data_IF_022484547066
#
_entry.id   IF_022484547066
#
_cell.length_a   1.000
_cell.length_b   1.000
_cell.length_c   1.000
_cell.angle_alpha   90.00
_cell.angle_beta   90.00
_cell.angle_gamma   90.00
#
_symmetry.space_group_name_H-M   'P 1'
#
loop_
_entity.id
_entity.type
_entity.pdbx_description
1 polymer ?
#
# COMPACT_ATOMS: atom_id res chain seq x y z
N UNK A 1 -24.99 -13.43 3.40
CA UNK A 1 -24.82 -12.85 2.00
C UNK A 1 -23.45 -12.50 2.29
N UNK A 2 -21.90 -12.92 1.79
CA UNK A 2 -20.81 -11.68 1.99
C UNK A 2 -20.47 -11.53 0.35
N UNK A 3 -20.85 -10.30 0.85
CA UNK A 3 -20.49 -9.41 -0.87
C UNK A 3 -19.24 -9.55 -1.00
N UNK A 4 -18.86 -10.38 -1.60
CA UNK A 4 -17.79 -10.72 -2.61
C UNK A 4 -17.53 -9.04 -3.71
N UNK A 5 -17.04 -8.14 -3.16
CA UNK A 5 -16.49 -7.70 -4.14
C UNK A 5 -15.61 -7.74 -4.73
N UNK A 6 -16.36 -7.90 -6.39
CA UNK A 6 -15.15 -8.51 -7.53
C UNK A 6 -14.42 -7.89 -7.76
N UNK A 7 -12.83 -7.69 -6.97
CA UNK A 7 -11.61 -6.91 -6.53
C UNK A 7 -11.08 -6.79 -8.08
N UNK A 8 -11.65 -6.59 -9.30
CA UNK A 8 -11.18 -7.54 -10.48
C UNK A 8 -9.71 -7.06 -11.12
N UNK A 9 -8.31 -7.61 -10.40
CA UNK A 9 -7.12 -7.21 -10.49
C UNK A 9 -6.68 -7.01 -9.34
N UNK A 10 -7.06 -6.47 -8.13
CA UNK A 10 -6.14 -6.47 -7.11
C UNK A 10 -6.37 -7.87 -6.04
N UNK A 11 -4.96 -7.91 -5.67
CA UNK A 11 -4.36 -9.09 -5.12
C UNK A 11 -4.11 -8.86 -3.56
N UNK A 12 -4.23 -10.10 -2.89
CA UNK A 12 -3.62 -9.67 -0.94
C UNK A 12 -2.48 -9.65 -1.16
N UNK A 13 -2.06 -8.44 -0.53
CA UNK A 13 -0.50 -7.95 -0.06
C UNK A 13 0.61 -8.80 -0.02
N UNK A 14 0.06 -10.11 0.56
CA UNK A 14 1.63 -11.12 0.48
C UNK A 14 1.97 -11.35 -0.78
N UNK A 15 1.00 -11.67 -1.62
CA UNK A 15 1.59 -11.83 -3.10
C UNK A 15 2.46 -11.40 -3.91
N UNK A 16 2.22 -10.12 -3.63
CA UNK A 16 3.21 -8.71 -4.41
C UNK A 16 4.24 -8.97 -4.17
N UNK A 17 5.20 -8.90 -4.75
CA UNK A 17 6.71 -8.75 -5.42
C UNK A 17 7.43 -7.77 -4.91
N UNK A 18 8.56 -8.87 -3.73
CA UNK A 18 9.24 -7.95 -3.00
C UNK A 18 10.75 -7.64 -3.69
N UNK A 19 11.17 -7.78 -4.60
CA UNK A 19 12.40 -7.29 -5.70
C UNK A 19 12.44 -5.81 -5.95
N UNK A 20 11.70 -5.22 -4.86
CA UNK A 20 11.68 -3.24 -5.56
C UNK A 20 10.87 -3.22 -6.74
N UNK A 21 9.74 -3.93 -7.40
CA UNK A 21 8.94 -3.76 -8.71
C UNK A 21 7.82 -2.57 -8.00
N UNK A 22 7.96 -1.47 -8.59
CA UNK A 22 6.56 -0.63 -8.35
C UNK A 22 5.71 -1.08 -8.92
N UNK A 23 4.55 -1.38 -8.09
CA UNK A 23 3.03 -1.34 -7.69
C UNK A 23 2.31 -0.46 -7.22
N UNK A 24 0.62 -0.57 -7.92
CA UNK A 24 -0.28 -0.07 -6.99
C UNK A 24 -0.67 -0.40 -5.91
N UNK A 25 -1.07 -0.16 -4.76
CA UNK A 25 -1.05 -0.09 -3.47
C UNK A 25 -2.87 0.24 -2.83
N UNK A 26 -3.41 -0.70 -2.11
CA UNK A 26 -4.57 -0.01 -1.21
C UNK A 26 -3.79 -0.28 0.09
N UNK A 27 -3.92 0.60 0.75
CA UNK A 27 -3.81 0.72 2.20
C UNK A 27 -5.21 0.97 2.97
N UNK A 28 -5.24 1.02 4.06
CA UNK A 28 -6.50 1.17 5.06
C UNK A 28 -5.34 1.60 6.71
N UNK A 29 -6.18 3.07 6.73
CA UNK A 29 -5.54 3.08 8.19
C UNK A 29 -6.65 3.18 9.25
N UNK A 30 -6.10 2.85 10.28
CA UNK A 30 -7.28 2.63 11.78
C UNK A 30 -6.96 3.85 12.90
N UNK A 31 -7.61 3.73 13.58
CA UNK A 31 -7.57 4.62 14.19
C UNK A 31 -6.63 3.36 15.55
N UNK A 32 -7.07 4.32 17.25
CA UNK A 32 -5.72 3.49 17.68
C UNK A 32 -6.68 2.01 19.12
N UNK A 33 -7.64 2.44 18.36
CA UNK A 33 -8.98 0.99 18.54
C UNK A 33 -8.70 -0.16 17.30
N UNK A 34 -8.42 0.25 16.29
CA UNK A 34 -8.08 -1.08 15.08
C UNK A 34 -9.31 -0.54 14.20
N UNK A 35 -10.17 0.84 14.36
CA UNK A 35 -11.20 0.57 13.19
C UNK A 35 -10.92 1.33 12.38
N UNK A 36 -11.19 1.22 10.72
CA UNK A 36 -10.74 1.78 9.57
C UNK A 36 -11.19 3.04 9.55
N UNK A 37 -10.80 4.20 9.59
CA UNK A 37 -10.99 5.46 9.12
C UNK A 37 -10.43 6.43 8.06
N UNK A 38 -9.71 5.32 7.12
CA UNK A 38 -9.34 6.33 6.06
C UNK A 38 -8.76 4.88 4.85
N UNK A 39 -8.93 5.05 4.11
CA UNK A 39 -8.52 4.01 3.25
C UNK A 39 -8.03 5.02 1.67
N UNK A 40 -7.09 4.54 1.28
CA UNK A 40 -5.51 5.19 0.45
C UNK A 40 -5.29 4.65 -0.76
N UNK A 41 -5.15 4.86 -2.01
CA UNK A 41 -4.46 4.17 -3.21
C UNK A 41 -2.79 4.71 -3.31
N UNK A 42 -1.73 4.32 -3.19
CA UNK A 42 -0.65 4.54 -3.89
C UNK A 42 -0.31 4.34 -5.12
N UNK A 43 -0.28 4.63 -5.99
CA UNK A 43 0.06 3.91 -7.62
C UNK A 43 1.57 3.74 -7.46
N UNK A 44 2.21 4.35 -7.15
CA UNK A 44 4.12 4.04 -7.09
C UNK A 44 4.57 3.20 -6.07
N UNK A 45 4.23 2.63 -5.39
CA UNK A 45 4.84 1.73 -4.65
C UNK A 45 5.31 0.78 -4.98
N UNK A 46 6.91 0.36 -4.11
CA UNK A 46 7.86 -0.39 -4.05
C UNK A 46 8.32 -1.20 -2.47
N UNK A 47 8.65 -2.53 -2.57
CA UNK A 47 9.36 -2.88 -1.23
C UNK A 47 10.58 -1.80 -1.21
N UNK A 48 10.80 -2.13 -0.01
CA UNK A 48 12.11 -1.73 0.40
C UNK A 48 12.63 -2.32 1.45
N UNK A 49 14.13 -2.57 1.78
CA UNK A 49 14.55 -2.81 3.01
C UNK A 49 15.69 -1.92 3.19
N UNK A 50 15.90 -0.92 4.57
CA UNK A 50 16.92 -0.15 5.06
C UNK A 50 16.54 0.36 6.11
N UNK A 51 18.02 1.08 6.65
CA UNK A 51 17.57 1.98 7.67
C UNK A 51 16.35 2.51 8.19
N UNK A 52 15.54 2.79 7.46
CA UNK A 52 14.02 3.77 7.58
C UNK A 52 13.05 2.39 7.78
N UNK A 53 13.56 1.09 8.07
CA UNK A 53 12.55 0.23 7.53
C UNK A 53 12.56 -0.78 6.56
N UNK A 54 11.95 -1.84 6.81
CA UNK A 54 11.29 -2.93 5.79
C UNK A 54 9.80 -3.24 5.68
N UNK A 55 9.54 -2.53 4.07
CA UNK A 55 7.86 -2.65 4.02
C UNK A 55 7.85 -2.12 2.80
N UNK A 56 6.65 -1.53 2.61
CA UNK A 56 6.08 -0.60 1.56
C UNK A 56 6.22 0.14 1.55
N UNK A 57 6.80 1.29 0.79
CA UNK A 57 7.44 2.71 0.35
C UNK A 57 6.54 3.35 -0.99
N UNK A 58 5.89 4.50 -0.65
CA UNK A 58 5.25 4.89 -1.31
C UNK A 58 6.26 6.88 -1.70
N UNK A 59 6.51 7.13 -3.51
CA UNK A 59 6.75 8.64 -2.97
C UNK A 59 5.65 9.52 -2.42
N UNK A 60 6.29 10.05 -1.81
CA UNK A 60 5.34 11.52 -1.42
C UNK A 60 6.39 12.75 -1.46
N UNK A 61 5.75 13.52 -2.96
CA UNK A 61 6.00 14.25 -3.43
C UNK A 61 7.39 13.58 -4.44
N UNK A 62 7.97 14.88 -4.88
CA UNK A 62 9.32 14.58 -5.97
C UNK A 62 10.69 13.98 -5.30
N UNK A 63 10.57 14.35 -4.11
CA UNK A 63 11.80 13.93 -3.53
C UNK A 63 11.92 12.97 -2.13
N UNK A 64 11.07 12.53 -1.41
CA UNK A 64 11.06 11.81 -0.82
C UNK A 64 9.84 10.40 -0.74
N UNK A 65 10.41 9.03 0.04
CA UNK A 65 10.08 8.33 -0.20
C UNK A 65 9.68 7.81 1.55
N UNK A 66 7.86 7.69 2.31
CA UNK A 66 7.61 7.23 3.02
C UNK A 66 7.10 5.92 3.30
N UNK A 67 7.66 5.25 4.28
CA UNK A 67 7.09 4.12 4.70
C UNK A 67 5.30 4.14 4.82
N UNK A 68 4.95 3.40 4.07
CA UNK A 68 3.36 3.25 4.42
C UNK A 68 2.58 2.70 5.39
N UNK A 69 3.65 1.57 5.69
CA UNK A 69 3.18 1.00 7.11
C UNK A 69 3.20 1.24 8.20
N UNK A 70 2.91 2.84 7.96
CA UNK A 70 3.66 3.92 9.64
C UNK A 70 2.41 4.44 10.24
N UNK A 71 2.57 4.41 11.73
CA UNK A 71 1.82 5.07 13.27
C UNK A 71 2.02 6.43 13.03
N UNK A 72 0.54 7.04 12.76
CA UNK A 72 0.25 8.27 13.08
C UNK A 72 -1.06 8.25 14.25
N UNK A 73 -0.33 9.10 15.34
CA UNK A 73 -1.62 9.69 16.74
C UNK A 73 -2.10 8.07 17.00
N UNK A 74 -1.50 6.73 16.83
CA UNK A 74 -1.93 6.01 17.98
C UNK A 74 -2.44 4.79 16.83
N UNK A 75 -2.87 5.83 15.36
CA UNK A 75 -3.23 4.74 14.45
C UNK A 75 -2.52 4.27 13.58
N UNK A 76 -3.05 3.00 12.66
CA UNK A 76 -1.80 2.71 12.06
C UNK A 76 -2.32 2.42 10.28
N UNK A 77 -1.50 2.72 9.57
CA UNK A 77 -1.92 2.24 7.91
C UNK A 77 -1.19 1.73 7.73
N UNK A 78 -2.07 0.39 7.27
CA UNK A 78 -1.49 -1.03 6.80
C UNK A 78 -1.93 -1.22 5.32
N UNK A 79 -1.10 -1.50 3.86
CA UNK A 79 -0.97 -2.27 3.15
C UNK A 79 -1.98 -3.48 2.98
N UNK A 80 -3.06 -3.53 2.24
CA UNK A 80 -4.11 -4.44 2.50
C UNK A 80 -3.92 -5.41 0.85
N UNK A 81 -4.06 -4.65 -0.30
CA UNK A 81 -3.51 -4.86 -1.70
C UNK A 81 -2.78 -4.61 -2.50
N UNK A 82 -2.83 -5.19 -3.63
CA UNK A 82 -1.59 -4.30 -5.07
C UNK A 82 -2.32 -4.97 -6.42
N UNK A 83 -2.12 -4.47 -7.28
CA UNK A 83 -1.96 -4.53 -8.87
C UNK A 83 -0.75 -4.08 -9.31
N UNK A 84 -0.37 -4.73 -10.41
CA UNK A 84 0.54 -4.37 -11.20
C UNK A 84 0.29 -2.73 -11.85
N UNK A 85 1.09 -2.32 -12.10
CA UNK A 85 1.02 -0.92 -12.82
C UNK A 85 0.91 -1.15 -14.36
N UNK A 86 -0.55 -0.40 -14.79
CA UNK A 86 -0.69 -0.96 -16.04
C UNK A 86 -0.02 -0.05 -16.91
N UNK A 87 0.43 -0.72 -18.23
CA UNK A 87 0.96 -0.28 -19.27
C UNK A 87 0.79 0.88 -20.23
N UNK A 88 1.31 1.78 -20.04
CA UNK A 88 1.56 3.05 -20.29
C UNK A 88 1.07 3.44 -21.83
N UNK A 89 -0.28 4.20 -21.94
CA UNK A 89 -1.20 4.16 -23.43
C UNK A 89 -0.31 4.07 -24.46
N UNK A 90 -0.78 3.85 -25.65
CA UNK A 90 0.07 3.69 -26.49
C UNK A 90 0.06 5.21 -27.43
#
# INVERSE_FOLDING_TARGET
MENQLDLTGWQPIETAPKDGTEIDVWAVTTDEWGRPVNASRYPDASWREGDEGTGWHALHDVWDHFLIDDSWSGGKTIVTHWMPKPAPPA
#
